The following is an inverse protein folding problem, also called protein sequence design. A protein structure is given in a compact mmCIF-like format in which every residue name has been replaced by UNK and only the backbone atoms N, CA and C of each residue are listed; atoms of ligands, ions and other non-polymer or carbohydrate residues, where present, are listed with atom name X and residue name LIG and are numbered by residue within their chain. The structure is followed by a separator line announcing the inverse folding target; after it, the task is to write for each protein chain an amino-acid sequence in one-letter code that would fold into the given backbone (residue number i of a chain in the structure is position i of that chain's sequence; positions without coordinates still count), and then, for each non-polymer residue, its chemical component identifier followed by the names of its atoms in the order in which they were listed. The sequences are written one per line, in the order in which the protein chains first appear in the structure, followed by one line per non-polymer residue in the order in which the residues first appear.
data_IF_776140673157
#
_entry.id   IF_776140673157
#
_cell.length_a   1.000
_cell.length_b   1.000
_cell.length_c   1.000
_cell.angle_alpha   90.00
_cell.angle_beta   90.00
_cell.angle_gamma   90.00
#
_symmetry.space_group_name_H-M   'P 1'
#
loop_
_entity.id
_entity.type
_entity.pdbx_description
1 polymer ?
#
# COMPACT_ATOMS: atom_id res chain seq x y z
N UNK A 1 -3.88 3.32 -9.69
CA UNK A 1 -5.27 2.69 -8.80
C UNK A 1 -5.43 2.66 -7.26
N UNK A 2 -6.16 2.26 -6.71
CA UNK A 2 -6.38 2.31 -5.49
C UNK A 2 -5.67 1.74 -4.34
N UNK A 3 -5.42 1.63 -3.46
CA UNK A 3 -4.96 0.77 -2.25
C UNK A 3 -6.00 -0.11 -1.91
N UNK A 4 -7.06 -0.22 -1.98
CA UNK A 4 -7.88 -1.13 -2.08
C UNK A 4 -7.44 -2.23 -3.36
N UNK A 5 -7.72 -1.70 -4.21
CA UNK A 5 -7.32 -2.41 -5.93
C UNK A 5 -5.81 -3.30 -5.65
N UNK A 6 -4.91 -2.50 -5.29
CA UNK A 6 -3.32 -3.12 -5.03
C UNK A 6 -3.94 -4.53 -4.08
N UNK A 7 -4.50 -4.48 -3.49
CA UNK A 7 -4.83 -5.31 -1.84
C UNK A 7 -5.42 -6.58 -2.80
N UNK A 8 -5.99 -6.29 -3.49
CA UNK A 8 -6.94 -7.67 -4.35
C UNK A 8 -6.06 -8.01 -5.65
N UNK A 9 -5.07 -7.53 -5.86
CA UNK A 9 -3.99 -8.44 -6.79
C UNK A 9 -2.66 -8.62 -6.50
N UNK A 10 -2.38 -8.36 -5.33
CA UNK A 10 -1.09 -8.96 -4.65
C UNK A 10 -1.23 -10.21 -4.73
N UNK A 11 0.09 -10.88 -4.47
CA UNK A 11 0.52 -12.68 -4.24
C UNK A 11 0.43 -12.72 -2.61
N UNK A 12 -0.30 -13.77 -1.83
CA UNK A 12 -0.39 -14.05 -0.64
C UNK A 12 0.86 -13.62 -0.34
N UNK A 13 1.73 -12.93 1.33
CA UNK A 13 2.99 -13.21 1.68
C UNK A 13 3.52 -11.75 0.82
N UNK A 14 2.99 -10.95 -0.09
CA UNK A 14 3.77 -9.94 -0.49
C UNK A 14 3.82 -8.86 0.43
N UNK A 15 4.49 -7.85 1.12
CA UNK A 15 4.59 -6.91 1.59
C UNK A 15 4.72 -5.58 0.76
N UNK A 16 3.69 -4.54 1.55
CA UNK A 16 3.85 -3.50 1.25
C UNK A 16 4.16 -2.35 2.32
N UNK A 17 4.58 -1.32 1.46
CA UNK A 17 5.14 -0.09 2.48
C UNK A 17 4.27 1.41 1.87
N UNK A 18 3.55 1.73 2.19
CA UNK A 18 2.48 2.47 2.02
C UNK A 18 3.51 3.42 2.50
N UNK A 19 3.94 5.01 1.55
CA UNK A 19 4.34 6.25 2.14
C UNK A 19 3.70 7.69 1.63
N UNK A 20 3.62 8.43 2.01
CA UNK A 20 3.35 9.58 1.41
C UNK A 20 4.39 10.76 0.69
N UNK A 21 3.81 11.62 -0.02
CA UNK A 21 4.42 12.02 -0.61
C UNK A 21 6.36 12.73 -0.47
N UNK A 22 5.87 13.04 0.53
CA UNK A 22 7.34 13.54 1.51
C UNK A 22 7.89 11.86 1.72
N UNK A 23 7.86 10.66 0.80
CA UNK A 23 8.27 9.35 1.42
C UNK A 23 7.99 9.05 3.01
N UNK A 24 7.19 9.58 3.79
CA UNK A 24 6.90 9.14 5.27
C UNK A 24 6.41 7.86 5.43
N UNK A 25 6.72 6.97 5.75
CA UNK A 25 5.92 5.66 5.86
C UNK A 25 4.63 6.29 7.10
N UNK A 26 3.50 5.61 6.55
CA UNK A 26 2.43 5.74 6.72
C UNK A 26 1.91 4.12 7.52
N UNK A 27 2.09 3.50 6.69
CA UNK A 27 2.09 1.91 6.92
C UNK A 27 2.55 0.78 6.34
N UNK A 28 2.76 -0.11 7.25
CA UNK A 28 3.01 -1.88 6.44
C UNK A 28 1.94 -2.36 6.45
N UNK A 29 2.05 -3.49 5.28
CA UNK A 29 0.85 -4.35 5.46
C UNK A 29 1.19 -5.25 4.64
N UNK A 30 1.19 -6.61 4.73
CA UNK A 30 1.21 -8.08 4.13
C UNK A 30 0.06 -8.59 3.75
N UNK A 31 0.04 -9.22 2.55
CA UNK A 31 -1.36 -9.72 2.04
C UNK A 31 -1.52 -10.90 2.55
N UNK A 32 -2.42 -11.18 2.97
CA UNK A 32 -2.75 -12.67 4.13
C UNK A 32 -2.98 -12.79 5.49
N UNK A 33 -2.45 -11.83 6.37
CA UNK A 33 -2.65 -11.26 7.39
C UNK A 33 -3.29 -10.16 7.62
N UNK A 34 -2.87 -9.09 7.52
CA UNK A 34 -3.17 -7.55 7.39
C UNK A 34 -4.11 -7.05 6.38
N UNK A 35 -5.07 -7.33 5.96
CA UNK A 35 -6.36 -7.01 5.32
C UNK A 35 -7.04 -6.09 6.66
N UNK A 36 -7.37 -6.25 7.54
CA UNK A 36 -7.62 -5.50 8.85
C UNK A 36 -6.67 -4.57 9.15
N UNK A 37 -5.41 -4.78 9.54
CA UNK A 37 -4.56 -3.55 9.68
C UNK A 37 -4.35 -2.80 8.36
N UNK A 38 -5.10 -2.60 7.01
CA UNK A 38 -5.26 -1.65 6.42
C UNK A 38 -6.36 -0.54 7.14
N UNK A 39 -6.05 0.24 7.95
CA UNK A 39 -7.20 1.75 8.31
C UNK A 39 -8.08 1.71 7.17
N UNK A 40 -9.56 1.77 7.16
CA UNK A 40 -10.14 2.23 6.00
C UNK A 40 -10.16 3.54 5.36
N UNK A 41 -9.63 4.08 5.95
CA UNK A 41 -9.17 5.76 5.89
C UNK A 41 -8.13 5.50 4.43
N UNK A 42 -7.39 4.45 4.22
CA UNK A 42 -6.34 4.42 3.26
C UNK A 42 -6.76 4.04 1.67
N UNK A 43 -8.02 2.50 2.05
CA UNK A 43 -8.15 1.68 1.25
C UNK A 43 -8.92 2.66 -0.44
N UNK A 44 -9.71 3.84 -0.06
CA UNK A 44 -10.15 4.90 -1.24
C UNK A 44 -8.75 5.49 -1.66
N UNK A 45 -7.38 5.55 -1.24
CA UNK A 45 -6.73 6.75 -1.46
C UNK A 45 -5.86 5.56 -2.69
N UNK A 46 -5.66 7.25 -3.71
CA UNK A 46 -5.17 6.81 -5.07
C UNK A 46 -3.43 6.38 -4.90
N UNK A 47 -3.05 5.68 -5.62
CA UNK A 47 -1.39 5.31 -5.70
C UNK A 47 -0.58 6.23 -6.90
N UNK A 48 0.17 6.79 -6.70
CA UNK A 48 0.83 7.69 -7.21
C UNK A 48 1.72 7.14 -8.29
N UNK A 49 2.73 6.23 -7.50
CA UNK A 49 4.34 5.23 -7.66
C UNK A 49 3.96 4.22 -7.14
N UNK A 50 4.13 3.04 -8.14
CA UNK A 50 4.38 1.86 -7.10
C UNK A 50 5.73 0.98 -7.83
N UNK A 51 6.83 1.16 -6.70
CA UNK A 51 7.86 0.58 -6.98
C UNK A 51 7.94 -0.89 -6.28
N UNK A 52 8.51 -2.23 -7.54
CA UNK A 52 8.98 -3.41 -6.84
C UNK A 52 10.18 -3.54 -6.18
N UNK A 53 10.27 -4.25 -4.85
CA UNK A 53 11.41 -4.46 -4.41
C UNK A 53 11.23 -6.31 -4.00
N UNK A 54 12.22 -7.00 -5.03
CA UNK A 54 11.84 -8.23 -4.36
C UNK A 54 10.34 -8.67 -4.26
N UNK A 55 10.18 -9.08 -2.76
CA UNK A 55 8.60 -9.81 -2.56
C UNK A 55 7.65 -8.83 -1.87
N UNK A 56 8.57 -7.39 -2.06
CA UNK A 56 7.61 -6.34 -1.24
C UNK A 56 7.50 -5.35 -2.66
N UNK A 57 6.33 -4.37 -2.29
CA UNK A 57 6.13 -2.73 -2.91
C UNK A 57 6.25 -2.12 -2.33
N UNK A 58 6.63 -0.77 -2.32
CA UNK A 58 6.43 0.67 -2.01
C UNK A 58 5.29 1.00 -3.13
N UNK A 59 4.26 1.37 -1.92
CA UNK A 59 3.00 2.31 -2.84
C UNK A 59 3.32 3.98 -2.17
N UNK A 60 3.10 5.21 -2.98
CA UNK A 60 3.34 6.32 -2.89
C UNK A 60 1.95 6.74 -3.05
N UNK A 61 0.99 7.23 -1.87
CA UNK A 61 -0.22 8.07 -2.22
C UNK A 61 -0.24 9.14 -2.97
N UNK A 62 -1.22 9.46 -3.54
CA UNK A 62 -1.19 10.65 -4.60
C UNK A 62 -1.75 11.78 -4.01
N UNK A 63 -2.19 11.68 -2.82
CA UNK A 63 -2.77 13.03 -1.98
C UNK A 63 -2.23 12.92 -0.71
N UNK A 64 -1.53 14.04 -0.14
CA UNK A 64 -0.95 14.78 0.63
C UNK A 64 -1.65 14.79 2.16
N UNK A 65 -3.14 14.15 2.52
CA UNK A 65 -3.39 14.45 3.50
C UNK A 65 -3.01 13.71 5.02
#
# INVERSE_FOLDING_TARGET
MTVESLLKVMQKGTDVILKDKSEKELLRFSQGNDLNAVSFEYLNRKILVLEPHGNSFTAVLEDSK
#
